data_IF_159261507826
#
_entry.id   IF_159261507826
#
_cell.length_a   1.000
_cell.length_b   1.000
_cell.length_c   1.000
_cell.angle_alpha   90.00
_cell.angle_beta   90.00
_cell.angle_gamma   90.00
#
_symmetry.space_group_name_H-M   'P 1'
#
loop_
_entity.id
_entity.type
_entity.pdbx_description
1 polymer ?
#
# COMPACT_ATOMS: atom_id res chain seq x y z
N UNK A 1 -23.11 -3.58 -48.60
CA UNK A 1 -24.11 -4.14 -47.81
C UNK A 1 -23.68 -5.07 -47.18
N UNK A 2 -23.05 -5.15 -46.21
CA UNK A 2 -22.52 -6.31 -45.19
C UNK A 2 -23.15 -7.30 -45.22
N UNK A 3 -22.69 -8.70 -45.51
CA UNK A 3 -23.73 -9.66 -45.70
C UNK A 3 -23.81 -10.82 -44.10
N UNK A 4 -24.80 -11.20 -44.10
CA UNK A 4 -25.51 -11.75 -42.55
C UNK A 4 -24.20 -13.09 -42.24
N UNK A 5 -22.97 -12.95 -42.85
CA UNK A 5 -21.93 -13.81 -42.33
C UNK A 5 -21.07 -12.85 -41.53
N UNK A 6 -21.05 -11.81 -41.86
CA UNK A 6 -20.44 -10.13 -41.56
C UNK A 6 -20.54 -9.78 -40.23
N UNK A 7 -22.05 -9.95 -40.21
CA UNK A 7 -22.92 -9.44 -38.93
C UNK A 7 -22.52 -10.58 -38.00
N UNK A 8 -23.21 -11.91 -38.05
CA UNK A 8 -22.92 -12.75 -37.19
C UNK A 8 -21.40 -12.77 -36.41
N UNK A 9 -20.55 -13.09 -37.71
CA UNK A 9 -19.20 -12.84 -36.74
C UNK A 9 -19.08 -11.40 -36.16
N UNK A 10 -19.33 -10.48 -36.16
CA UNK A 10 -19.11 -9.10 -35.12
C UNK A 10 -20.11 -9.30 -33.94
N UNK A 11 -21.17 -10.12 -33.71
CA UNK A 11 -21.83 -10.61 -32.56
C UNK A 11 -21.23 -11.21 -32.13
N UNK A 12 -20.56 -12.42 -32.91
CA UNK A 12 -19.80 -13.41 -31.64
C UNK A 12 -18.43 -12.61 -30.99
N UNK A 13 -18.19 -11.69 -31.92
CA UNK A 13 -16.72 -11.17 -31.70
C UNK A 13 -17.24 -10.31 -30.09
N UNK A 14 -17.74 -9.96 -29.73
CA UNK A 14 -18.62 -8.77 -28.88
C UNK A 14 -18.98 -9.77 -27.85
N UNK A 15 -19.68 -11.00 -28.12
CA UNK A 15 -19.63 -11.81 -26.75
C UNK A 15 -18.00 -12.55 -26.33
N UNK A 16 -17.82 -12.64 -27.16
CA UNK A 16 -16.31 -13.13 -26.42
C UNK A 16 -15.91 -11.81 -26.05
N UNK A 17 -15.77 -10.73 -26.50
CA UNK A 17 -15.05 -9.70 -25.88
C UNK A 17 -15.67 -9.48 -24.40
N UNK A 18 -17.05 -9.39 -24.21
CA UNK A 18 -17.87 -9.18 -22.82
C UNK A 18 -17.60 -10.74 -22.27
N UNK A 19 -17.66 -11.94 -22.56
CA UNK A 19 -17.17 -12.40 -21.42
C UNK A 19 -15.48 -12.71 -20.70
N UNK A 20 -14.68 -12.23 -21.89
CA UNK A 20 -13.37 -11.72 -20.98
C UNK A 20 -13.66 -11.24 -20.23
N UNK A 21 -14.31 -9.66 -20.41
CA UNK A 21 -14.26 -8.55 -19.45
C UNK A 21 -15.04 -9.09 -18.42
N UNK A 22 -16.55 -9.82 -18.22
CA UNK A 22 -16.84 -10.53 -17.00
C UNK A 22 -15.76 -11.57 -16.26
N UNK A 23 -14.83 -12.63 -16.98
CA UNK A 23 -14.07 -13.48 -16.19
C UNK A 23 -12.68 -12.54 -15.68
N UNK A 24 -12.33 -11.26 -16.15
CA UNK A 24 -11.35 -10.37 -15.62
C UNK A 24 -12.16 -9.90 -14.70
N UNK A 25 -13.41 -9.35 -14.82
CA UNK A 25 -14.11 -8.57 -13.46
C UNK A 25 -14.24 -9.59 -12.01
N UNK A 26 -14.09 -10.83 -12.38
CA UNK A 26 -14.47 -11.91 -11.31
C UNK A 26 -13.39 -12.22 -10.53
N UNK A 27 -12.33 -12.62 -11.65
CA UNK A 27 -11.02 -12.57 -10.98
C UNK A 27 -10.26 -11.40 -10.26
N UNK A 28 -10.41 -10.10 -10.59
CA UNK A 28 -10.19 -9.11 -9.72
C UNK A 28 -10.96 -9.08 -8.17
N UNK A 29 -12.43 -9.26 -8.39
CA UNK A 29 -12.80 -9.48 -7.28
C UNK A 29 -12.42 -10.45 -6.80
N UNK A 30 -12.07 -11.50 -6.96
CA UNK A 30 -11.56 -12.53 -6.07
C UNK A 30 -10.50 -12.00 -5.19
N UNK A 31 -9.44 -11.73 -5.96
CA UNK A 31 -8.04 -11.01 -5.52
C UNK A 31 -8.07 -10.32 -4.34
N UNK A 32 -9.14 -9.49 -4.46
CA UNK A 32 -9.96 -8.59 -3.41
C UNK A 32 -9.81 -9.06 -2.12
N UNK A 33 -10.57 -10.28 -2.18
CA UNK A 33 -11.44 -10.90 -0.95
C UNK A 33 -10.15 -11.85 -0.52
N UNK A 34 -9.48 -12.47 -0.99
CA UNK A 34 -8.19 -13.06 -0.85
C UNK A 34 -6.99 -12.02 -0.09
N UNK A 35 -6.66 -11.11 -0.47
CA UNK A 35 -5.89 -9.99 0.41
C UNK A 35 -6.76 -9.99 1.48
N UNK A 36 -7.92 -9.40 1.55
CA UNK A 36 -8.90 -9.09 2.99
C UNK A 36 -8.80 -9.86 3.91
N UNK A 37 -8.92 -11.04 3.17
CA UNK A 37 -8.53 -12.36 4.40
C UNK A 37 -7.24 -12.77 4.73
N UNK A 38 -6.30 -12.45 3.82
CA UNK A 38 -4.80 -12.60 4.28
C UNK A 38 -4.47 -11.50 5.10
N UNK A 39 -4.69 -10.39 4.53
CA UNK A 39 -4.06 -9.24 5.57
C UNK A 39 -5.32 -8.06 6.47
N UNK A 40 -6.14 -8.41 6.38
CA UNK A 40 -7.62 -7.60 7.21
C UNK A 40 -7.77 -6.16 6.08
N UNK A 41 -7.60 -5.74 5.04
CA UNK A 41 -7.45 -4.61 4.37
C UNK A 41 -8.40 -5.51 2.68
N UNK A 42 -9.10 -4.65 2.71
CA UNK A 42 -9.51 -4.53 0.96
C UNK A 42 -8.22 -3.64 -0.15
N UNK A 43 -7.94 -4.51 -0.74
CA UNK A 43 -6.73 -4.04 -1.72
C UNK A 43 -7.32 -3.76 -3.26
N UNK A 44 -7.59 -2.54 -3.58
CA UNK A 44 -7.43 -3.05 -5.19
C UNK A 44 -6.38 -2.56 -5.98
N UNK A 45 -6.39 -2.91 -7.48
CA UNK A 45 -5.17 -2.75 -8.13
C UNK A 45 -4.18 -1.38 -7.95
N UNK A 46 -4.97 -0.27 -7.80
CA UNK A 46 -4.78 1.14 -7.68
C UNK A 46 -4.01 1.25 -6.14
N UNK A 47 -4.55 0.45 -5.05
CA UNK A 47 -4.62 0.45 -4.06
C UNK A 47 -3.10 0.06 -3.67
N UNK A 48 -3.12 -0.96 -4.29
CA UNK A 48 -1.54 -1.95 -4.37
C UNK A 48 -0.32 -1.08 -4.68
N UNK A 49 -1.07 -0.12 -5.87
CA UNK A 49 0.37 0.57 -6.60
C UNK A 49 0.84 1.92 -5.52
N UNK A 50 -0.02 2.60 -4.70
CA UNK A 50 0.52 3.34 -4.05
C UNK A 50 1.21 2.95 -2.90
N UNK A 51 0.72 1.81 -2.58
CA UNK A 51 1.21 1.02 -1.25
C UNK A 51 2.72 0.91 -2.04
N UNK A 52 2.68 -0.10 -2.89
CA UNK A 52 4.28 -0.08 -3.68
C UNK A 52 4.98 1.36 -3.99
N UNK A 53 4.76 2.04 -4.20
CA UNK A 53 5.14 3.47 -4.22
C UNK A 53 6.09 4.18 -2.80
N UNK A 54 4.85 4.32 -1.84
CA UNK A 54 4.91 4.66 -0.53
C UNK A 54 6.35 3.98 -0.01
N UNK A 55 6.04 3.00 -0.02
CA UNK A 55 7.16 1.69 0.47
C UNK A 55 8.20 2.16 -0.29
N UNK A 56 8.02 1.97 -1.53
CA UNK A 56 9.80 2.41 -2.00
C UNK A 56 10.37 4.04 -1.36
N UNK A 57 9.48 4.86 -1.69
CA UNK A 57 10.04 6.40 -1.13
C UNK A 57 10.43 6.34 0.47
N UNK A 58 9.45 5.27 1.14
CA UNK A 58 10.20 5.70 2.58
C UNK A 58 11.23 4.61 2.94
N UNK A 59 11.06 3.31 1.77
CA UNK A 59 12.39 2.27 2.33
C UNK A 59 12.92 1.75 2.10
N UNK A 60 13.26 2.41 -0.08
CA UNK A 60 13.75 2.07 -0.91
C UNK A 60 14.97 1.62 -0.79
N UNK A 61 16.03 1.70 0.53
CA UNK A 61 17.26 1.31 0.86
C UNK A 61 17.20 0.45 1.83
N UNK A 62 15.96 -0.30 2.10
CA UNK A 62 15.88 -1.08 3.15
C UNK A 62 15.87 -2.76 2.37
N UNK A 63 16.31 -3.62 3.48
CA UNK A 63 15.99 -5.12 3.30
C UNK A 63 14.33 -5.50 3.15
N UNK A 64 14.36 -6.58 2.63
CA UNK A 64 13.04 -6.94 2.46
C UNK A 64 12.50 -6.79 3.51
N UNK A 65 12.54 -7.18 4.85
CA UNK A 65 11.97 -7.07 5.75
C UNK A 65 11.56 -5.80 5.97
N UNK A 66 12.82 -4.59 6.30
CA UNK A 66 12.42 -3.48 6.51
C UNK A 66 11.03 -2.92 5.50
N UNK A 67 11.32 -3.29 4.23
CA UNK A 67 9.86 -2.70 3.50
C UNK A 67 8.93 -3.60 3.76
N UNK A 68 8.76 -4.89 3.90
CA UNK A 68 7.32 -5.46 4.67
C UNK A 68 6.97 -4.48 6.30
N UNK A 69 8.19 -4.06 6.73
CA UNK A 69 7.79 -3.64 7.99
C UNK A 69 6.69 -2.14 7.87
N UNK A 70 7.50 -1.31 6.53
CA UNK A 70 6.40 -0.02 6.18
C UNK A 70 5.49 -0.29 5.40
N UNK A 71 5.06 -1.58 5.16
CA UNK A 71 3.99 -2.00 3.99
C UNK A 71 2.86 -2.35 5.52
N UNK A 72 3.57 -3.05 6.90
CA UNK A 72 2.60 -3.18 7.62
C UNK A 72 1.74 -1.78 8.78
N UNK A 73 2.85 -0.98 9.11
CA UNK A 73 2.32 0.05 9.00
C UNK A 73 1.02 0.80 8.28
N UNK A 74 1.12 0.88 7.04
CA UNK A 74 0.21 1.11 6.55
C UNK A 74 -0.85 0.46 6.80
N UNK A 75 -0.93 -0.80 6.42
CA UNK A 75 -2.06 -1.74 6.62
C UNK A 75 -2.75 -1.49 7.69
N UNK A 76 -1.86 -1.26 8.99
CA UNK A 76 -2.45 -1.60 10.98
C UNK A 76 -3.29 0.11 10.51
N UNK A 77 -2.63 1.29 10.19
CA UNK A 77 -3.72 2.12 10.20
C UNK A 77 -4.69 2.41 9.42
N UNK A 78 -4.86 1.30 8.44
CA UNK A 78 -6.02 0.89 7.76
C UNK A 78 -7.44 0.49 8.63
N UNK A 79 -7.16 -0.24 9.27
CA UNK A 79 -7.35 -1.44 10.08
C UNK A 79 -7.47 -0.42 11.55
N UNK A 80 -7.12 -0.11 12.01
CA UNK A 80 -7.47 1.28 13.12
C UNK A 80 -8.47 2.18 12.99
N UNK A 81 -9.05 2.76 13.47
CA UNK A 81 -10.27 3.64 13.62
C UNK A 81 -9.86 5.33 13.80
N UNK A 82 -8.92 5.08 13.96
CA UNK A 82 -8.56 6.38 14.63
C UNK A 82 -7.94 7.25 13.42
N UNK A 83 -7.70 6.28 12.52
CA UNK A 83 -6.68 6.42 11.07
C UNK A 83 -7.85 5.93 9.95
N UNK A 84 -7.60 7.04 8.44
CA UNK A 84 -8.34 6.68 7.30
C UNK A 84 -8.70 5.25 6.93
N UNK A 85 -9.73 5.03 6.26
CA UNK A 85 -10.23 3.36 6.03
C UNK A 85 -9.84 2.89 4.79
N UNK A 86 -8.81 3.64 4.28
CA UNK A 86 -8.16 2.98 3.17
C UNK A 86 -7.26 3.49 2.86
N UNK A 87 -6.37 2.51 1.68
CA UNK A 87 -4.51 3.02 1.68
C UNK A 87 -4.80 4.88 1.06
N UNK A 88 -4.89 4.62 0.20
CA UNK A 88 -4.90 6.13 -0.25
C UNK A 88 -4.87 6.89 0.99
N UNK A 89 -6.40 7.13 1.47
CA UNK A 89 -6.02 8.09 2.03
C UNK A 89 -5.31 7.96 3.67
N UNK A 90 -5.04 7.34 3.54
CA UNK A 90 -3.68 6.82 4.90
C UNK A 90 -2.60 7.42 4.70
N UNK A 91 -1.93 7.13 3.12
CA UNK A 91 -0.99 7.48 2.50
C UNK A 91 -0.83 9.02 2.13
N UNK A 92 -2.03 9.20 1.76
CA UNK A 92 -1.99 11.37 1.49
C UNK A 92 -2.67 11.97 2.80
N UNK A 93 -3.10 11.24 3.57
CA UNK A 93 -3.13 11.91 4.95
C UNK A 93 -2.36 13.33 5.54
N UNK A 94 -2.92 14.48 5.62
CA UNK A 94 -2.15 15.62 6.17
C UNK A 94 -3.63 16.20 6.68
N UNK A 95 -2.86 16.99 7.67
CA UNK A 95 -3.12 18.05 8.36
C UNK A 95 -2.32 19.25 8.78
N UNK A 96 -3.23 20.57 8.01
CA UNK A 96 -2.65 21.94 8.54
C UNK A 96 -1.48 21.73 6.98
N UNK A 97 -1.38 21.19 6.02
CA UNK A 97 -0.28 21.65 5.22
C UNK A 97 0.90 20.37 5.37
N UNK A 98 0.78 19.85 6.40
CA UNK A 98 2.01 18.64 6.91
C UNK A 98 1.05 17.16 6.94
N UNK A 99 1.90 16.52 5.77
CA UNK A 99 1.64 15.46 5.05
C UNK A 99 2.27 14.59 6.53
N UNK A 100 1.46 13.04 6.70
CA UNK A 100 2.04 12.06 7.19
C UNK A 100 3.40 11.49 7.07
N UNK A 101 2.95 11.32 5.52
CA UNK A 101 4.24 10.68 5.16
C UNK A 101 4.92 11.68 4.22
N UNK A 102 6.51 11.86 4.78
CA UNK A 102 7.41 13.43 3.99
C UNK A 102 7.40 13.23 2.19
N UNK A 103 7.96 11.72 1.95
CA UNK A 103 7.82 11.62 0.48
C UNK A 103 6.49 12.04 -0.40
N UNK A 104 5.33 12.39 -0.27
CA UNK A 104 4.35 13.06 -0.46
C UNK A 104 4.53 14.38 -0.94
N UNK A 105 5.30 15.05 0.71
CA UNK A 105 5.35 16.39 0.43
C UNK A 105 7.14 16.94 -0.45
N UNK A 106 7.91 15.83 -0.24
CA UNK A 106 9.03 16.89 -1.04
C UNK A 106 8.97 15.90 -2.68
N UNK A 107 7.99 15.33 -2.57
CA UNK A 107 7.75 14.55 -4.32
C UNK A 107 8.41 13.52 -4.75
N UNK A 108 8.95 12.69 -3.90
CA UNK A 108 10.10 11.52 -3.36
C UNK A 108 8.95 10.26 -4.37
N UNK A 109 7.40 10.50 -3.79
CA UNK A 109 6.95 9.42 -3.64
C UNK A 109 6.32 9.66 -5.39
N UNK A 110 6.61 10.18 -6.22
CA UNK A 110 6.16 10.71 -7.35
C UNK A 110 7.34 10.48 -8.70
N UNK A 111 8.25 10.24 -7.96
CA UNK A 111 9.64 10.08 -8.87
C UNK A 111 10.25 8.49 -8.76
N UNK A 112 9.81 8.06 -7.51
CA UNK A 112 10.76 6.65 -7.31
C UNK A 112 10.26 6.10 -8.41
N UNK A 113 11.37 4.69 -8.98
CA UNK A 113 11.27 3.74 -9.21
C UNK A 113 11.11 2.86 -8.40
N UNK A 114 9.84 1.88 -8.47
CA UNK A 114 9.28 0.84 -7.87
C UNK A 114 10.35 -0.24 -8.02
N UNK A 115 11.34 -1.19 -7.26
CA UNK A 115 12.26 -2.35 -7.69
C UNK A 115 11.18 -3.34 -7.15
N UNK A 116 11.82 -4.60 -8.04
CA UNK A 116 10.92 -5.86 -7.70
C UNK A 116 11.24 -5.99 -6.25
N UNK A 117 12.16 -6.13 -5.32
CA UNK A 117 11.82 -6.65 -4.25
C UNK A 117 11.12 -5.17 -3.26
N UNK A 118 10.80 -4.82 -3.97
CA UNK A 118 9.67 -3.93 -3.12
C UNK A 118 8.21 -4.04 -3.50
N UNK A 119 7.88 -4.54 -4.75
CA UNK A 119 6.71 -5.30 -5.08
C UNK A 119 6.64 -6.73 -4.44
N UNK A 120 7.98 -7.41 -4.07
CA UNK A 120 7.87 -8.71 -3.11
C UNK A 120 7.28 -8.61 -1.67
N UNK A 121 8.01 -7.43 -1.47
CA UNK A 121 7.84 -7.13 -0.02
C UNK A 121 6.08 -6.69 0.17
N UNK A 122 5.77 -5.82 -0.64
CA UNK A 122 4.33 -5.35 -0.55
C UNK A 122 3.89 -6.64 -1.00
N UNK A 123 3.73 -7.70 -1.82
CA UNK A 123 2.96 -9.00 -1.93
C UNK A 123 2.94 -9.87 -0.51
N UNK A 124 4.32 -9.61 -0.18
CA UNK A 124 3.91 -10.71 0.98
C UNK A 124 3.53 -10.11 2.20
N UNK A 125 3.23 -8.83 2.51
CA UNK A 125 2.52 -8.36 3.44
C UNK A 125 1.11 -7.85 3.36
N UNK A 126 0.57 -8.22 1.60
CA UNK A 126 -0.61 -8.13 1.02
C UNK A 126 -1.07 -9.73 1.59
N UNK A 127 -0.34 -10.75 1.58
CA UNK A 127 -0.70 -12.30 1.62
C UNK A 127 -0.69 -12.48 3.33
N UNK A 128 -0.14 -11.29 4.01
CA UNK A 128 -0.22 -11.91 5.87
C UNK A 128 1.29 -11.74 6.63
N UNK A 129 1.86 -11.29 6.23
CA UNK A 129 3.55 -11.31 6.49
C UNK A 129 3.16 -10.27 7.22
N UNK A 130 3.34 -10.65 8.96
CA UNK A 130 3.59 -9.05 9.86
C UNK A 130 4.38 -9.31 10.33
N UNK A 131 5.34 -8.21 10.68
CA UNK A 131 6.38 -8.11 11.29
C UNK A 131 6.46 -7.18 12.28
N UNK A 132 5.47 -6.48 12.29
CA UNK A 132 5.33 -5.08 12.84
C UNK A 132 5.30 -5.08 14.31
N UNK A 133 4.08 -6.42 14.95
CA UNK A 133 4.02 -5.82 16.02
C UNK A 133 2.66 -5.07 16.42
N UNK A 134 2.03 -5.15 15.47
CA UNK A 134 0.89 -3.37 15.81
C UNK A 134 1.47 -2.40 15.24
N UNK A 135 2.28 -2.02 15.24
CA UNK A 135 3.20 -0.92 15.13
C UNK A 135 2.27 0.19 14.07
N UNK A 136 1.85 1.47 14.60
CA UNK A 136 1.27 2.30 13.82
C UNK A 136 2.11 3.54 13.01
N UNK A 137 3.46 3.95 13.93
CA UNK A 137 4.58 4.77 13.84
C UNK A 137 5.36 4.02 13.22
N UNK A 138 6.55 5.04 12.39
CA UNK A 138 8.10 4.77 12.79
C UNK A 138 8.69 5.71 12.30
N UNK A 139 9.71 6.15 12.62
CA UNK A 139 10.71 7.34 12.54
C UNK A 139 12.20 6.57 12.27
N UNK A 140 13.11 7.35 11.48
CA UNK A 140 14.06 7.29 11.73
C UNK A 140 14.97 8.39 12.75
N UNK A 141 15.15 8.21 13.53
CA UNK A 141 15.61 9.14 14.88
C UNK A 141 16.63 9.85 14.17
N UNK A 142 17.68 9.96 14.06
CA UNK A 142 18.76 10.36 13.25
C UNK A 142 18.46 11.12 12.14
N UNK A 143 17.20 11.65 11.27
CA UNK A 143 16.78 12.25 10.48
C UNK A 143 15.47 12.83 11.32
N UNK A 144 14.43 12.48 11.91
CA UNK A 144 13.72 13.53 12.67
C UNK A 144 13.74 14.53 13.09
N UNK A 145 12.99 15.31 12.97
CA UNK A 145 13.04 16.65 13.67
C UNK A 145 12.60 16.38 15.42
N UNK A 146 13.55 17.30 16.16
CA UNK A 146 13.69 16.88 17.57
C UNK A 146 11.74 17.32 17.75
N UNK A 147 11.35 18.21 17.04
CA UNK A 147 9.93 18.04 17.84
C UNK A 147 9.11 16.67 17.70
N UNK A 148 9.12 16.26 16.72
CA UNK A 148 8.61 14.87 16.19
C UNK A 148 9.48 14.03 17.17
N UNK A 149 10.64 13.82 17.38
CA UNK A 149 11.24 12.59 18.35
C UNK A 149 10.69 13.21 19.43
N UNK A 150 10.37 14.29 20.14
CA UNK A 150 9.90 14.62 21.70
C UNK A 150 8.38 13.69 21.55
N UNK A 151 7.83 14.04 20.66
CA UNK A 151 6.59 13.97 20.78
C UNK A 151 6.56 11.97 20.71
N UNK A 152 6.87 11.47 19.80
CA UNK A 152 7.00 9.85 19.87
C UNK A 152 7.29 9.62 21.38
N UNK A 153 8.47 10.07 21.72
CA UNK A 153 8.46 9.58 22.74
C UNK A 153 7.86 9.80 24.18
N UNK A 154 6.86 10.83 24.14
CA UNK A 154 6.03 11.24 25.54
C UNK A 154 4.48 10.70 24.34
N UNK A 155 4.17 10.77 23.64
CA UNK A 155 3.03 10.44 23.38
C UNK A 155 2.66 8.53 22.76
N UNK A 156 3.89 8.32 22.40
CA UNK A 156 3.71 6.76 21.77
C UNK A 156 4.53 5.83 22.77
N UNK A 157 4.01 4.76 22.72
CA UNK A 157 4.96 3.25 23.26
C UNK A 157 5.80 3.19 21.93
N UNK A 158 7.05 2.69 22.32
CA UNK A 158 7.95 2.44 21.31
C UNK A 158 7.73 0.84 21.58
N UNK A 159 7.85 0.22 20.26
CA UNK A 159 7.78 -1.47 20.27
C UNK A 159 9.19 -2.28 20.16
N UNK A 160 9.73 -1.72 19.03
CA UNK A 160 11.46 -2.07 18.52
C UNK A 160 11.89 -1.59 17.56
N UNK A 161 13.27 -1.51 17.56
CA UNK A 161 13.98 -0.80 16.17
C UNK A 161 14.22 -1.80 15.72
N UNK A 162 14.59 -1.60 14.26
CA UNK A 162 14.90 -2.57 12.87
C UNK A 162 15.83 -1.58 11.99
N UNK A 163 17.30 -1.90 12.26
CA UNK A 163 18.08 -1.24 11.56
C UNK A 163 18.00 0.35 11.72
N UNK A 164 17.70 1.03 10.99
CA UNK A 164 17.58 2.68 11.43
C UNK A 164 16.28 3.45 11.84
N UNK A 165 15.05 2.34 11.88
CA UNK A 165 13.62 2.55 12.11
C UNK A 165 13.76 2.60 13.32
N UNK A 166 12.74 3.28 14.27
CA UNK A 166 11.81 2.63 15.71
C UNK A 166 10.47 2.82 14.98
N UNK A 167 9.87 1.62 15.06
CA UNK A 167 8.48 1.64 15.59
C UNK A 167 7.85 1.62 16.76
N UNK A 168 6.77 2.34 16.67
CA UNK A 168 5.67 2.74 17.31
C UNK A 168 3.89 2.38 17.53
N UNK A 169 3.71 2.22 18.64
CA UNK A 169 2.03 2.08 18.73
C UNK A 169 1.52 3.39 19.83
#
# INVERSE_FOLDING_TARGET
SENEYGIKNRANIKKISNLKRLHDERLKAYRVKQIKKACGVSVTATDRKILERIVEAEAGGEDHKGKVLVANVVLNRVKNKSFPSTIKDVVFAHRGGTYQFSPIMDGRYYTVNVSDDTKSAVKDALAGVDHSAGALYFMERALADKGNVSWFDRCLTRLFRYHCHEFYK
#
